data_IF_072899033716
#
_entry.id   IF_072899033716
#
_cell.length_a   1.000
_cell.length_b   1.000
_cell.length_c   1.000
_cell.angle_alpha   90.00
_cell.angle_beta   90.00
_cell.angle_gamma   90.00
#
_symmetry.space_group_name_H-M   'P 1'
#
loop_
_entity.id
_entity.type
_entity.pdbx_description
1 polymer ?
#
# COMPACT_ATOMS: atom_id res chain seq x y z
N UNK A 1 -6.94 -25.40 -2.14
CA UNK A 1 -5.46 -24.75 -2.63
C UNK A 1 -5.10 -25.22 -3.82
N UNK A 2 -5.09 -26.54 -3.44
CA UNK A 2 -3.93 -27.53 -4.77
C UNK A 2 -2.43 -27.31 -4.27
N UNK A 3 -1.73 -26.50 -3.25
CA UNK A 3 -0.98 -26.58 -2.55
C UNK A 3 -0.57 -26.88 -1.22
N UNK A 4 -0.18 -27.23 -0.51
CA UNK A 4 0.08 -27.52 1.25
C UNK A 4 0.54 -26.12 1.79
N UNK A 5 -0.03 -26.12 2.93
CA UNK A 5 0.14 -25.05 3.75
C UNK A 5 1.24 -25.23 4.08
N UNK A 6 1.91 -25.82 4.57
CA UNK A 6 3.22 -26.23 4.98
C UNK A 6 3.57 -27.75 4.66
N UNK A 7 4.84 -28.13 4.27
CA UNK A 7 5.72 -29.06 4.41
C UNK A 7 7.26 -29.24 4.65
N UNK A 8 7.70 -30.15 5.40
CA UNK A 8 8.75 -30.35 4.82
C UNK A 8 9.18 -31.69 5.05
N UNK A 9 10.41 -32.37 4.30
CA UNK A 9 10.86 -33.69 4.29
C UNK A 9 12.65 -33.54 4.76
N UNK A 10 12.99 -34.52 5.32
CA UNK A 10 14.17 -34.55 5.48
C UNK A 10 14.87 -35.88 5.21
N UNK A 11 15.52 -35.87 4.83
CA UNK A 11 16.62 -37.42 4.40
C UNK A 11 18.06 -37.16 5.49
N UNK A 12 17.71 -36.10 6.05
CA UNK A 12 19.40 -35.58 6.51
C UNK A 12 19.31 -35.77 8.17
N UNK A 13 19.98 -36.56 9.04
CA UNK A 13 19.77 -37.11 10.16
C UNK A 13 19.09 -38.51 10.37
N UNK A 14 17.91 -38.09 10.18
CA UNK A 14 16.46 -38.77 10.00
C UNK A 14 15.50 -38.66 8.63
N UNK A 15 14.80 -39.51 8.41
CA UNK A 15 14.08 -39.39 7.60
C UNK A 15 12.81 -39.23 8.01
N UNK A 16 11.98 -37.90 7.89
CA UNK A 16 11.41 -37.75 8.19
C UNK A 16 10.10 -36.90 6.72
N UNK A 17 8.90 -36.81 7.17
CA UNK A 17 8.24 -35.94 6.52
C UNK A 17 7.25 -35.60 7.82
N UNK A 18 6.51 -34.24 7.77
CA UNK A 18 5.54 -33.66 8.22
C UNK A 18 4.57 -32.44 6.89
N UNK A 19 3.45 -32.37 6.76
CA UNK A 19 2.98 -32.01 5.89
C UNK A 19 1.61 -31.55 6.80
N UNK A 20 0.72 -30.25 5.69
CA UNK A 20 -0.55 -30.20 6.01
C UNK A 20 -1.11 -29.58 4.95
N UNK A 21 -2.22 -30.41 4.15
CA UNK A 21 -2.69 -29.88 3.55
C UNK A 21 -3.61 -28.36 3.48
N UNK A 22 -3.48 -27.33 2.46
CA UNK A 22 -3.96 -26.24 2.37
C UNK A 22 -5.43 -26.19 2.44
N UNK A 23 -6.30 -25.29 3.18
CA UNK A 23 -7.68 -25.29 2.90
C UNK A 23 -7.99 -24.05 3.01
N UNK A 24 -8.74 -23.27 2.67
CA UNK A 24 -9.13 -21.85 3.28
C UNK A 24 -11.07 -21.80 3.20
N UNK A 25 -11.18 -21.09 3.63
CA UNK A 25 -12.79 -20.74 3.82
C UNK A 25 -12.82 -19.62 2.44
N UNK A 26 -13.87 -19.41 1.58
CA UNK A 26 -13.94 -18.24 0.57
C UNK A 26 -15.42 -17.77 1.12
N UNK A 27 -15.63 -16.32 0.97
CA UNK A 27 -16.61 -15.43 1.51
C UNK A 27 -16.59 -14.49 -0.33
N UNK A 28 -17.27 -14.91 -1.57
CA UNK A 28 -17.59 -14.56 -2.78
C UNK A 28 -19.06 -13.41 -2.73
N UNK A 29 -19.13 -12.08 -3.56
CA UNK A 29 -19.80 -11.74 -3.85
C UNK A 29 -19.31 -11.11 -5.24
N UNK A 30 -20.50 -10.78 -6.19
CA UNK A 30 -20.35 -10.55 -7.51
C UNK A 30 -20.93 -9.35 -8.20
N UNK A 31 -20.36 -8.24 -8.64
CA UNK A 31 -21.33 -6.97 -8.72
C UNK A 31 -20.91 -6.84 -9.88
N UNK A 32 -21.83 -6.98 -10.69
CA UNK A 32 -22.18 -6.72 -12.10
C UNK A 32 -22.44 -4.81 -12.27
N UNK A 33 -21.69 -4.29 -13.25
CA UNK A 33 -22.01 -2.60 -13.04
C UNK A 33 -21.81 -2.80 -15.28
N UNK A 34 -22.97 -2.35 -15.29
CA UNK A 34 -22.78 -2.33 -16.77
C UNK A 34 -22.36 -3.30 -17.63
N UNK A 35 -20.72 -3.14 -18.49
CA UNK A 35 -20.03 -4.16 -18.74
C UNK A 35 -19.45 -5.02 -18.29
N UNK A 36 -18.69 -4.39 -16.78
CA UNK A 36 -17.80 -4.70 -15.74
C UNK A 36 -18.74 -6.07 -14.82
N UNK A 37 -17.71 -7.48 -14.05
CA UNK A 37 -18.57 -8.23 -13.18
C UNK A 37 -17.49 -7.93 -12.60
N UNK A 38 -17.38 -7.29 -11.45
CA UNK A 38 -15.66 -7.42 -10.62
C UNK A 38 -16.17 -8.60 -9.57
N UNK A 39 -15.67 -10.09 -9.16
CA UNK A 39 -15.70 -10.80 -8.19
C UNK A 39 -14.98 -10.05 -7.36
N UNK A 40 -15.47 -10.19 -5.84
CA UNK A 40 -14.89 -9.91 -4.27
C UNK A 40 -14.70 -11.08 -4.17
N UNK A 41 -13.05 -11.29 -3.58
CA UNK A 41 -13.11 -12.43 -1.95
C UNK A 41 -12.25 -12.17 -1.46
N UNK A 42 -13.35 -12.61 -0.35
CA UNK A 42 -12.28 -12.50 0.95
C UNK A 42 -12.21 -13.83 1.64
N UNK A 43 -11.14 -14.00 1.59
CA UNK A 43 -10.16 -15.77 1.95
C UNK A 43 -9.45 -15.60 2.90
N UNK A 44 -10.21 -17.02 3.93
CA UNK A 44 -9.47 -16.79 5.22
C UNK A 44 -8.99 -18.41 5.41
N UNK A 45 -7.40 -18.06 6.00
CA UNK A 45 -6.79 -19.44 5.92
C UNK A 45 -6.35 -19.47 7.38
N UNK A 46 -6.22 -21.18 7.27
CA UNK A 46 -5.71 -22.00 8.47
C UNK A 46 -4.77 -21.16 9.36
N UNK A 47 -3.41 -20.38 8.45
CA UNK A 47 -2.78 -19.56 9.19
C UNK A 47 -2.99 -18.44 9.73
N UNK A 48 -4.32 -18.05 10.02
CA UNK A 48 -4.89 -16.72 10.43
C UNK A 48 -4.79 -15.67 9.77
N UNK A 49 -4.15 -16.17 8.40
CA UNK A 49 -4.20 -14.72 7.63
C UNK A 49 -5.31 -14.37 6.31
N UNK A 50 -5.80 -13.38 5.88
CA UNK A 50 -6.63 -13.30 5.15
C UNK A 50 -6.82 -12.15 4.08
N UNK A 51 -7.44 -12.28 2.98
CA UNK A 51 -6.77 -11.96 2.28
C UNK A 51 -8.24 -11.34 1.44
N UNK A 52 -8.15 -10.38 1.05
CA UNK A 52 -9.36 -9.55 -0.10
C UNK A 52 -8.88 -9.14 -1.54
N UNK A 53 -9.28 -9.84 -2.45
CA UNK A 53 -9.03 -9.73 -3.83
C UNK A 53 -10.49 -9.37 -4.17
N UNK A 54 -10.00 -8.89 -5.81
CA UNK A 54 -11.17 -8.42 -6.93
C UNK A 54 -10.25 -8.75 -8.07
N UNK A 55 -11.06 -9.29 -8.83
CA UNK A 55 -10.98 -9.78 -10.24
C UNK A 55 -12.03 -9.06 -11.11
N UNK A 56 -11.72 -8.21 -12.46
CA UNK A 56 -12.25 -7.68 -13.12
C UNK A 56 -12.63 -8.67 -14.22
N UNK A 57 -13.74 -9.38 -14.84
CA UNK A 57 -14.01 -9.84 -15.51
C UNK A 57 -15.16 -9.31 -16.72
N UNK A 58 -15.84 -9.87 -17.64
CA UNK A 58 -17.23 -9.25 -18.29
C UNK A 58 -16.79 -9.00 -19.57
N UNK A 59 -17.34 -8.23 -20.04
CA UNK A 59 -17.16 -7.37 -21.38
C UNK A 59 -16.83 -6.10 -21.19
N UNK A 60 -15.74 -5.57 -22.10
CA UNK A 60 -14.82 -4.38 -22.06
C UNK A 60 -15.60 -3.14 -22.51
N UNK A 61 -15.09 -2.04 -22.28
CA UNK A 61 -16.37 -1.04 -22.85
C UNK A 61 -15.21 -0.60 -24.22
N UNK A 62 -16.03 -0.64 -25.24
CA UNK A 62 -15.15 -0.17 -26.38
C UNK A 62 -15.84 0.98 -27.37
N UNK A 63 -14.93 1.99 -28.65
CA UNK A 63 -15.20 2.70 -29.13
C UNK A 63 -15.28 1.97 -30.39
N UNK A 64 -16.07 3.06 -31.47
CA UNK A 64 -16.10 2.76 -32.92
C UNK A 64 -14.60 3.21 -33.42
N UNK A 65 -13.86 2.32 -34.05
CA UNK A 65 -12.38 2.32 -34.53
C UNK A 65 -12.73 3.94 -35.97
N UNK A 66 -12.18 4.96 -36.06
CA UNK A 66 -11.59 5.89 -36.78
C UNK A 66 -10.37 6.25 -36.55
N UNK A 67 -9.84 7.08 -37.69
CA UNK A 67 -8.23 7.21 -37.93
C UNK A 67 -7.84 8.10 -36.35
N UNK A 68 -6.92 7.53 -35.74
CA UNK A 68 -6.58 7.99 -34.74
C UNK A 68 -6.57 7.12 -33.53
N UNK A 69 -7.91 6.40 -33.37
CA UNK A 69 -8.00 5.20 -32.29
C UNK A 69 -6.87 4.69 -31.51
N UNK A 70 -5.93 4.30 -32.44
CA UNK A 70 -4.81 3.19 -31.65
C UNK A 70 -3.99 4.16 -30.69
N UNK A 71 -4.02 5.16 -30.51
CA UNK A 71 -3.11 6.05 -29.98
C UNK A 71 -3.78 5.44 -28.30
N UNK A 72 -5.28 5.51 -28.44
CA UNK A 72 -6.20 4.91 -27.11
C UNK A 72 -6.48 3.46 -26.76
N UNK A 73 -6.07 2.72 -27.69
CA UNK A 73 -6.40 1.44 -27.48
C UNK A 73 -6.04 0.64 -28.75
N UNK A 74 -6.40 -0.81 -28.83
CA UNK A 74 -6.61 -1.82 -29.91
C UNK A 74 -7.66 -2.38 -30.51
N UNK A 75 -7.37 -2.46 -31.87
CA UNK A 75 -8.33 -2.63 -32.45
C UNK A 75 -9.11 -4.22 -31.90
N UNK A 76 -10.08 -4.85 -31.56
CA UNK A 76 -10.61 -5.81 -30.91
C UNK A 76 -11.55 -6.96 -31.85
N UNK A 77 -12.36 -5.93 -32.63
CA UNK A 77 -13.23 -6.67 -33.55
C UNK A 77 -13.47 -5.70 -35.07
N UNK A 78 -13.81 -5.71 -36.07
CA UNK A 78 -14.01 -5.23 -37.22
C UNK A 78 -14.97 -3.43 -36.37
N UNK A 79 -14.14 -2.97 -36.76
CA UNK A 79 -14.80 -1.73 -36.38
C UNK A 79 -14.86 -1.49 -35.01
N UNK A 80 -13.94 -1.93 -34.05
CA UNK A 80 -14.01 -2.06 -32.74
C UNK A 80 -12.62 -1.66 -32.05
N UNK A 81 -12.91 -0.58 -31.21
CA UNK A 81 -11.36 -0.23 -30.79
C UNK A 81 -11.69 -0.77 -29.00
N UNK A 82 -11.09 -1.17 -28.50
CA UNK A 82 -10.84 -1.73 -26.57
C UNK A 82 -9.95 -0.19 -26.22
N UNK A 83 -10.36 0.07 -25.51
CA UNK A 83 -9.84 1.58 -25.02
C UNK A 83 -8.99 1.20 -23.68
N UNK A 84 -7.91 1.86 -23.57
CA UNK A 84 -7.68 1.67 -22.19
C UNK A 84 -7.42 2.43 -21.41
N UNK A 85 -7.50 1.72 -20.02
CA UNK A 85 -8.44 2.33 -18.68
C UNK A 85 -8.07 1.84 -17.81
N UNK A 86 -8.02 2.19 -16.31
CA UNK A 86 -6.95 1.83 -15.31
C UNK A 86 -8.19 1.34 -14.25
N UNK A 87 -7.93 0.17 -13.80
CA UNK A 87 -8.86 -0.40 -12.09
C UNK A 87 -8.32 0.41 -11.11
N UNK A 88 -9.09 1.03 -10.33
CA UNK A 88 -8.65 1.86 -8.65
C UNK A 88 -10.16 1.04 -8.39
N UNK A 89 -9.29 0.66 -7.14
CA UNK A 89 -10.29 -0.03 -5.51
C UNK A 89 -9.80 0.09 -4.37
N UNK A 90 -10.54 0.76 -4.08
CA UNK A 90 -10.28 0.63 -2.33
C UNK A 90 -10.75 0.36 -1.61
N UNK A 91 -10.11 -0.35 -0.31
CA UNK A 91 -10.58 -0.77 0.92
C UNK A 91 -10.72 -0.42 2.12
N UNK A 92 -11.48 -0.46 3.15
CA UNK A 92 -11.03 0.05 4.35
C UNK A 92 -11.01 -1.11 5.47
N UNK A 93 -9.93 -0.86 6.07
CA UNK A 93 -8.97 -2.37 6.35
C UNK A 93 -9.15 -1.84 8.23
N UNK A 94 -10.31 -1.68 8.94
CA UNK A 94 -10.11 -1.03 10.05
C UNK A 94 -9.59 -2.61 11.55
N UNK A 95 -8.44 -2.70 11.53
CA UNK A 95 -8.01 -3.59 12.60
C UNK A 95 -7.61 -2.83 13.78
N UNK A 96 -8.26 -3.97 14.87
CA UNK A 96 -8.32 -3.72 15.86
C UNK A 96 -7.53 -4.92 16.76
N UNK A 97 -5.59 -5.21 16.59
CA UNK A 97 -5.11 -5.77 16.80
C UNK A 97 -4.78 -5.58 18.78
N UNK A 98 -5.79 -7.12 19.41
CA UNK A 98 -5.89 -6.79 20.88
C UNK A 98 -6.12 -5.84 21.44
N UNK A 99 -7.37 -5.35 20.68
CA UNK A 99 -8.15 -3.68 20.80
C UNK A 99 -8.06 -2.52 20.29
N UNK A 100 -8.28 -1.20 20.46
CA UNK A 100 -8.19 0.07 19.74
C UNK A 100 -7.27 0.51 19.78
N UNK A 101 -5.83 0.41 20.76
CA UNK A 101 -4.80 0.89 20.54
C UNK A 101 -4.15 0.75 20.21
N UNK A 102 -3.83 0.86 18.76
CA UNK A 102 -2.81 0.03 17.82
C UNK A 102 -1.22 1.00 17.04
N UNK A 103 -0.04 1.22 16.89
CA UNK A 103 0.55 1.98 16.09
C UNK A 103 1.20 0.94 14.71
N UNK A 104 1.59 1.88 13.73
CA UNK A 104 2.15 1.57 12.49
C UNK A 104 3.54 1.45 12.76
N UNK A 105 3.86 0.69 12.49
CA UNK A 105 5.24 0.12 12.02
C UNK A 105 5.69 -0.50 10.86
N UNK A 106 6.94 0.13 10.19
CA UNK A 106 7.03 -0.73 9.17
C UNK A 106 8.72 -1.16 9.34
N UNK A 107 9.04 -2.25 8.42
CA UNK A 107 9.97 -3.45 8.86
C UNK A 107 10.70 -3.43 7.20
N UNK A 108 12.15 -2.83 6.86
CA UNK A 108 12.58 -3.52 5.72
C UNK A 108 14.16 -4.09 5.91
N UNK A 109 15.04 -4.00 5.23
CA UNK A 109 16.57 -4.07 5.57
C UNK A 109 17.44 -3.15 4.76
N UNK A 110 18.29 -2.60 5.27
CA UNK A 110 19.61 -2.45 4.25
C UNK A 110 20.66 -3.42 4.66
N UNK A 111 21.69 -3.34 3.62
CA UNK A 111 22.99 -3.60 3.76
C UNK A 111 24.14 -2.67 4.47
N UNK A 112 24.95 -3.30 5.82
CA UNK A 112 25.59 -2.61 7.06
C UNK A 112 27.02 -3.16 6.28
N UNK A 113 28.20 -1.96 6.24
CA UNK A 113 29.12 -3.39 6.13
C UNK A 113 29.65 -3.11 7.92
N UNK A 114 29.85 -4.03 7.84
CA UNK A 114 30.68 -4.57 9.31
C UNK A 114 31.75 -5.30 9.71
N UNK A 115 33.01 -5.59 10.32
CA UNK A 115 33.55 -5.95 10.49
C UNK A 115 33.83 -7.56 10.80
N UNK A 116 34.21 -8.77 10.28
CA UNK A 116 34.24 -10.07 10.28
C UNK A 116 34.23 -10.45 11.88
N UNK A 117 33.97 -10.59 12.87
CA UNK A 117 34.01 -10.62 14.16
C UNK A 117 35.73 -11.74 14.78
N UNK A 118 35.64 -12.98 13.66
CA UNK A 118 37.03 -13.42 13.69
C UNK A 118 38.07 -13.01 12.91
N UNK A 119 37.84 -12.35 12.07
CA UNK A 119 38.75 -11.34 10.76
C UNK A 119 38.30 -10.47 11.20
N UNK A 120 39.02 -9.31 12.05
CA UNK A 120 38.68 -7.76 11.77
C UNK A 120 39.05 -7.21 10.33
N UNK A 121 40.24 -7.74 9.92
CA UNK A 121 40.89 -7.15 8.57
C UNK A 121 40.02 -6.85 7.34
N UNK A 122 38.46 -7.87 7.59
CA UNK A 122 38.02 -8.16 6.63
C UNK A 122 36.53 -8.07 7.06
N UNK A 123 36.06 -7.65 5.71
CA UNK A 123 34.57 -6.40 5.63
C UNK A 123 33.41 -7.49 5.24
N UNK A 124 32.45 -7.23 5.44
CA UNK A 124 31.38 -8.15 4.93
C UNK A 124 30.08 -6.82 4.62
N UNK A 125 29.58 -7.05 3.49
CA UNK A 125 28.17 -6.21 3.59
C UNK A 125 26.83 -7.25 4.31
N UNK A 126 26.30 -7.41 5.25
CA UNK A 126 24.89 -7.90 6.52
C UNK A 126 24.09 -7.61 5.94
N UNK A 127 22.74 -7.80 5.56
CA UNK A 127 22.03 -7.38 6.10
C UNK A 127 21.16 -7.10 7.21
N UNK A 128 20.73 -5.68 7.58
CA UNK A 128 20.04 -5.20 9.06
C UNK A 128 18.72 -4.96 8.92
N UNK A 129 18.15 -5.67 9.77
CA UNK A 129 16.66 -5.63 9.75
C UNK A 129 16.73 -3.70 10.29
N UNK A 130 15.87 -2.92 9.61
CA UNK A 130 15.47 -1.52 10.06
C UNK A 130 14.28 -1.64 9.98
N UNK A 131 14.00 -1.21 11.66
CA UNK A 131 12.19 -1.13 11.76
C UNK A 131 12.05 0.48 12.37
N UNK A 132 11.38 0.83 11.71
CA UNK A 132 10.69 2.38 12.29
C UNK A 132 9.00 2.24 12.14
N UNK A 133 8.51 2.96 13.65
CA UNK A 133 7.35 3.59 14.02
C UNK A 133 6.78 5.06 14.03
N UNK A 134 5.66 4.78 12.55
CA UNK A 134 5.75 6.20 12.00
C UNK A 134 4.50 6.43 13.22
N UNK A 135 4.34 7.96 12.90
CA UNK A 135 2.94 8.86 12.98
C UNK A 135 1.75 8.93 11.93
N UNK A 136 0.91 8.95 12.36
CA UNK A 136 -0.52 8.84 11.36
C UNK A 136 0.13 9.94 9.95
N UNK A 137 0.51 11.25 9.89
CA UNK A 137 1.10 11.78 9.14
C UNK A 137 2.17 11.38 8.30
N UNK A 138 2.85 10.64 8.69
CA UNK A 138 4.17 9.42 8.02
C UNK A 138 3.68 8.60 7.04
N UNK A 139 2.56 8.07 7.48
CA UNK A 139 1.71 6.61 7.10
C UNK A 139 0.82 6.66 5.72
N UNK A 140 1.18 7.85 5.04
CA UNK A 140 0.13 7.93 3.34
C UNK A 140 1.33 7.56 2.58
N UNK A 141 1.49 6.03 2.21
CA UNK A 141 2.80 5.62 1.35
C UNK A 141 2.19 5.81 0.03
N UNK A 142 2.13 6.36 -1.03
CA UNK A 142 1.50 7.16 -2.41
C UNK A 142 2.57 5.81 -3.16
N UNK A 143 1.81 5.44 -4.50
CA UNK A 143 2.60 4.69 -5.51
C UNK A 143 3.61 4.93 -6.10
N UNK A 144 4.06 6.23 -6.08
CA UNK A 144 5.16 6.92 -6.62
C UNK A 144 6.34 6.76 -6.05
N UNK A 145 6.43 6.26 -4.41
CA UNK A 145 7.52 6.06 -3.51
C UNK A 145 7.76 4.54 -3.48
N UNK A 146 9.23 4.44 -2.43
CA UNK A 146 9.67 3.33 -2.08
C UNK A 146 8.59 2.83 -0.93
N UNK A 147 7.57 2.28 -1.05
CA UNK A 147 6.70 1.64 0.01
C UNK A 147 8.09 0.11 1.10
N UNK A 148 7.94 0.64 2.22
CA UNK A 148 8.83 -0.65 2.91
C UNK A 148 7.85 -2.43 2.97
N UNK A 149 9.17 -3.03 2.70
CA UNK A 149 8.33 -4.66 2.83
C UNK A 149 7.43 -5.23 3.59
N UNK A 150 7.54 -4.66 4.80
CA UNK A 150 6.66 -5.02 5.92
C UNK A 150 5.67 -3.91 6.82
N UNK A 151 4.62 -4.03 6.36
CA UNK A 151 3.79 -3.06 7.21
C UNK A 151 2.70 -3.40 7.85
N UNK A 152 3.18 -3.40 9.75
CA UNK A 152 2.04 -3.76 10.76
C UNK A 152 0.83 -3.18 11.50
N UNK A 153 0.33 -3.04 11.53
CA UNK A 153 -0.30 -3.03 12.44
C UNK A 153 -0.23 -3.53 13.85
N UNK A 154 -0.01 -2.74 15.12
CA UNK A 154 0.91 -3.52 15.71
C UNK A 154 0.39 -2.46 17.54
N UNK A 155 0.20 -3.81 18.41
CA UNK A 155 -0.56 -3.77 19.93
C UNK A 155 0.57 -3.26 20.82
N UNK A 156 0.72 -2.28 21.57
CA UNK A 156 1.14 -2.10 22.53
C UNK A 156 1.62 -3.89 23.41
N UNK A 157 1.07 -4.69 23.08
CA UNK A 157 0.81 -5.79 24.05
C UNK A 157 2.10 -6.87 23.11
N UNK A 158 2.89 -7.32 23.69
CA UNK A 158 3.94 -8.24 23.35
C UNK A 158 3.97 -9.68 23.30
N UNK A 159 4.22 -10.68 22.60
CA UNK A 159 4.32 -12.24 22.73
C UNK A 159 5.20 -13.06 23.45
N UNK A 160 5.40 -14.10 23.88
CA UNK A 160 5.97 -14.71 24.83
C UNK A 160 7.59 -14.78 24.46
N UNK A 161 7.78 -13.72 23.35
CA UNK A 161 9.13 -13.76 22.82
C UNK A 161 10.25 -11.55 22.87
N UNK A 162 8.88 -11.05 23.48
CA UNK A 162 8.76 -10.33 23.86
C UNK A 162 8.65 -9.47 22.44
N UNK A 163 8.22 -9.65 20.95
CA UNK A 163 7.86 -8.51 20.25
C UNK A 163 6.42 -8.06 20.34
N UNK A 164 6.24 -7.23 19.72
CA UNK A 164 4.73 -6.75 19.50
C UNK A 164 3.98 -7.57 18.75
N UNK A 165 2.49 -7.70 19.31
CA UNK A 165 1.61 -8.74 18.41
C UNK A 165 1.45 -7.98 17.30
N UNK A 166 1.77 -8.19 16.29
CA UNK A 166 0.96 -7.20 14.90
C UNK A 166 -0.19 -8.09 13.62
N UNK A 167 -0.46 -7.27 13.41
CA UNK A 167 -0.91 -8.19 11.78
C UNK A 167 -0.19 -7.01 10.70
N UNK A 168 -0.11 -8.56 9.72
CA UNK A 168 0.83 -7.87 8.26
C UNK A 168 -0.02 -7.13 7.48
N UNK A 169 -0.37 -5.42 7.31
CA UNK A 169 -0.71 -5.77 5.82
C UNK A 169 0.50 -5.72 4.58
N UNK A 170 0.10 -6.81 3.26
CA UNK A 170 0.63 -6.75 2.48
C UNK A 170 -0.76 -6.02 0.99
N UNK A 171 0.17 -5.54 0.67
CA UNK A 171 -0.76 -4.86 -0.79
C UNK A 171 -0.02 -5.62 -1.85
N UNK A 172 -0.76 -6.45 -2.66
CA UNK A 172 -0.37 -6.73 -4.07
C UNK A 172 -1.18 -5.69 -5.10
N UNK A 173 -0.75 -4.82 -5.65
CA UNK A 173 -1.18 -4.27 -6.74
C UNK A 173 -0.33 -3.75 -7.96
N UNK A 174 -1.39 -3.52 -9.08
CA UNK A 174 -0.82 -3.66 -10.36
C UNK A 174 -1.34 -2.08 -10.95
N UNK A 175 -2.14 -1.38 -9.79
CA UNK A 175 -2.34 0.19 -10.80
C UNK A 175 -1.14 0.95 -11.42
N UNK A 176 -1.93 1.34 -12.56
CA UNK A 176 -1.25 2.64 -13.41
C UNK A 176 -1.22 3.42 -13.00
N UNK A 177 -1.31 4.45 -13.71
CA UNK A 177 -1.21 6.53 -12.83
C UNK A 177 -2.34 6.65 -12.32
N UNK A 178 -2.54 7.27 -11.35
CA UNK A 178 -4.09 7.72 -10.64
C UNK A 178 -4.15 9.26 -11.87
N UNK A 179 -5.63 9.61 -11.86
CA UNK A 179 -5.82 10.82 -12.50
C UNK A 179 -4.44 12.27 -12.27
N UNK A 180 -4.44 12.92 -13.01
CA UNK A 180 -3.08 14.10 -12.24
C UNK A 180 -3.80 15.17 -11.04
N UNK A 181 -3.15 15.09 -10.44
CA UNK A 181 -3.40 16.32 -9.26
C UNK A 181 -3.95 18.01 -9.49
N UNK A 182 -3.35 18.11 -10.70
CA UNK A 182 -3.66 19.33 -11.58
C UNK A 182 -5.64 19.25 -12.57
N UNK A 183 -6.19 17.94 -12.49
CA UNK A 183 -7.92 18.02 -12.60
C UNK A 183 -8.70 18.24 -11.95
N UNK A 184 -9.36 19.01 -11.56
CA UNK A 184 -10.37 19.27 -10.62
C UNK A 184 -11.16 18.00 -10.29
N UNK A 185 -10.94 16.77 -11.14
CA UNK A 185 -11.81 15.79 -11.04
C UNK A 185 -11.65 14.87 -9.79
N UNK A 186 -10.05 14.89 -10.29
CA UNK A 186 -8.73 14.06 -8.89
C UNK A 186 -9.43 14.05 -7.89
N UNK A 187 -9.81 15.10 -6.94
CA UNK A 187 -10.55 15.51 -5.97
C UNK A 187 -11.41 14.06 -5.55
N UNK A 188 -11.99 14.08 -6.39
CA UNK A 188 -13.76 12.71 -5.71
C UNK A 188 -13.03 11.58 -5.70
N UNK A 189 -11.95 10.96 -6.10
CA UNK A 189 -10.86 9.52 -5.82
C UNK A 189 -9.41 9.78 -5.39
N UNK A 190 -9.08 11.37 -4.44
CA UNK A 190 -8.10 11.41 -3.85
C UNK A 190 -7.10 10.53 -3.18
N UNK A 191 -8.15 9.13 -2.85
CA UNK A 191 -7.71 7.98 -2.64
C UNK A 191 -6.86 7.40 -3.16
N UNK A 192 -6.68 7.51 -4.51
CA UNK A 192 -6.81 6.83 -5.77
C UNK A 192 -4.78 7.13 -5.46
N UNK A 193 -4.31 8.21 -4.90
CA UNK A 193 -3.16 8.56 -5.32
C UNK A 193 -2.07 7.69 -4.14
N UNK A 194 -2.86 6.57 -3.08
CA UNK A 194 -2.38 6.18 -2.21
C UNK A 194 -2.23 4.86 -2.44
N UNK A 195 -0.91 3.94 -2.06
CA UNK A 195 -0.75 2.57 -2.08
C UNK A 195 -1.57 2.13 -0.77
N UNK A 196 -1.44 3.05 0.63
CA UNK A 196 -1.49 2.44 1.29
C UNK A 196 -2.13 3.87 2.43
N UNK A 197 -3.14 4.02 2.97
CA UNK A 197 -3.15 5.37 3.87
C UNK A 197 -3.12 4.65 5.40
N UNK A 198 -2.89 5.18 6.50
CA UNK A 198 -2.98 4.82 7.33
C UNK A 198 -3.86 6.52 8.24
N UNK A 199 -4.95 5.81 8.94
CA UNK A 199 -5.75 7.15 9.31
C UNK A 199 -5.97 6.52 11.05
N UNK A 200 -6.28 7.56 11.63
CA UNK A 200 -7.00 7.34 12.81
C UNK A 200 -8.84 7.08 12.88
N UNK A 201 -9.00 6.28 12.86
CA UNK A 201 -10.29 5.81 13.41
C UNK A 201 -11.32 7.23 13.78
N UNK A 202 -12.28 7.66 12.75
CA UNK A 202 -13.22 8.19 13.34
C UNK A 202 -14.88 7.79 12.68
N UNK A 203 -15.64 8.20 13.71
CA UNK A 203 -17.03 7.45 13.38
C UNK A 203 -17.78 8.73 12.12
N UNK A 204 -16.97 9.72 12.26
CA UNK A 204 -17.25 10.73 11.18
C UNK A 204 -17.27 10.04 9.66
N UNK A 205 -15.85 9.72 9.74
CA UNK A 205 -15.18 9.31 8.58
C UNK A 205 -15.40 7.91 8.31
N UNK A 206 -16.42 7.64 8.12
CA UNK A 206 -16.77 6.06 7.81
C UNK A 206 -16.52 5.86 6.47
N UNK A 207 -16.72 6.60 5.26
CA UNK A 207 -16.29 5.89 4.14
C UNK A 207 -15.03 6.87 3.47
N UNK A 208 -14.24 6.28 2.01
CA UNK A 208 -13.38 7.42 1.60
C UNK A 208 -13.64 7.89 0.63
N UNK A 209 -15.17 7.90 0.23
CA UNK A 209 -15.59 8.69 -0.87
C UNK A 209 -17.27 8.64 -1.11
N UNK A 210 -18.19 8.85 -1.56
CA UNK A 210 -19.64 8.87 -1.53
C UNK A 210 -19.80 8.52 -3.32
N UNK A 211 -21.50 8.00 -3.12
CA UNK A 211 -22.50 8.09 -4.12
C UNK A 211 -22.06 8.96 -5.20
N UNK A 212 -22.55 10.25 -4.06
CA UNK A 212 -23.14 11.75 -4.64
C UNK A 212 -21.66 12.05 -5.63
N UNK A 213 -20.18 11.89 -5.34
CA UNK A 213 -19.10 12.12 -5.75
C UNK A 213 -19.41 11.86 -7.38
N UNK A 214 -19.97 10.70 -7.86
CA UNK A 214 -19.82 10.47 -9.26
C UNK A 214 -20.45 11.58 -10.25
N UNK A 215 -21.77 12.01 -9.24
CA UNK A 215 -22.78 12.82 -10.19
C UNK A 215 -22.49 14.27 -10.29
N UNK A 216 -21.41 14.55 -9.18
CA UNK A 216 -20.74 16.41 -8.94
C UNK A 216 -19.08 15.82 -8.22
N UNK A 217 -18.10 15.39 -9.38
CA UNK A 217 -16.59 15.39 -9.32
C UNK A 217 -16.38 16.33 -8.77
N UNK A 218 -16.43 17.71 -9.20
CA UNK A 218 -15.90 18.91 -8.83
C UNK A 218 -16.31 19.05 -7.63
N UNK A 219 -17.20 19.01 -6.90
CA UNK A 219 -17.21 19.32 -5.55
C UNK A 219 -17.64 18.28 -4.62
N UNK A 220 -17.14 16.93 -4.11
CA UNK A 220 -16.80 15.96 -3.90
C UNK A 220 -17.79 15.85 -2.42
N UNK A 221 -18.81 15.24 -1.86
CA UNK A 221 -19.37 15.14 -0.87
C UNK A 221 -18.44 14.58 0.18
N UNK A 222 -17.72 13.99 -0.27
CA UNK A 222 -16.46 13.42 0.88
C UNK A 222 -15.20 13.40 -0.34
N UNK A 223 -14.09 14.15 0.60
CA UNK A 223 -12.86 14.12 -0.02
C UNK A 223 -11.66 13.42 0.90
N UNK A 224 -10.99 12.42 0.31
CA UNK A 224 -9.84 11.66 1.03
C UNK A 224 -8.99 12.44 1.59
N UNK A 225 -8.55 13.59 1.11
CA UNK A 225 -7.39 14.24 1.50
C UNK A 225 -7.68 14.91 2.94
N UNK A 226 -8.73 15.57 2.93
CA UNK A 226 -9.36 15.87 3.85
C UNK A 226 -9.43 14.92 5.59
N UNK A 227 -9.36 13.51 4.78
CA UNK A 227 -9.40 12.47 6.30
C UNK A 227 -7.69 12.45 6.65
N UNK A 228 -6.98 12.73 5.70
CA UNK A 228 -5.70 12.41 6.08
C UNK A 228 -5.36 13.62 7.04
N UNK A 229 -4.20 13.20 8.08
CA UNK A 229 -3.58 14.71 9.02
C UNK A 229 -2.80 15.52 7.99
N UNK A 230 -3.09 16.50 7.98
CA UNK A 230 -2.36 17.52 6.89
C UNK A 230 -0.57 17.04 7.13
N UNK A 231 0.01 17.15 6.22
CA UNK A 231 1.60 17.22 6.24
C UNK A 231 1.18 19.44 5.98
N UNK A 232 2.03 19.44 6.94
CA UNK A 232 2.39 20.99 7.24
C UNK A 232 2.92 21.77 5.87
N UNK A 233 2.24 23.11 5.70
CA UNK A 233 2.13 23.37 4.48
C UNK A 233 3.69 23.60 3.46
N UNK A 234 4.83 23.01 4.34
CA UNK A 234 6.25 22.84 3.54
C UNK A 234 6.08 21.72 3.11
N UNK A 235 5.61 20.99 3.19
CA UNK A 235 5.73 19.51 2.11
C UNK A 235 5.15 19.32 1.06
N UNK A 236 4.26 20.58 0.43
CA UNK A 236 3.33 20.58 -0.66
C UNK A 236 4.50 21.68 -1.35
N UNK A 237 5.40 22.09 -0.85
CA UNK A 237 6.51 23.27 -1.78
C UNK A 237 7.54 22.42 -2.32
N UNK A 238 7.91 20.92 -2.31
CA UNK A 238 9.18 20.44 -3.64
C UNK A 238 8.21 20.01 -4.33
N UNK A 239 8.29 21.04 -5.64
CA UNK A 239 8.56 19.84 -7.08
C UNK A 239 9.67 19.18 -6.89
N UNK A 240 9.63 17.93 -7.18
CA UNK A 240 10.68 16.95 -7.68
C UNK A 240 11.58 18.09 -8.98
N UNK A 241 12.37 18.84 -9.12
CA UNK A 241 13.20 19.51 -9.91
C UNK A 241 14.60 19.06 -9.58
N UNK A 242 15.34 17.22 -10.05
CA UNK A 242 16.88 16.99 -10.40
C UNK A 242 17.70 17.15 -9.52
N UNK A 243 18.94 16.70 -9.60
CA UNK A 243 19.81 15.58 -8.82
C UNK A 243 20.72 16.62 -8.94
N UNK A 244 21.91 16.06 -7.58
CA UNK A 244 23.29 16.22 -7.36
C UNK A 244 23.09 16.83 -5.62
N UNK A 245 23.77 15.76 -4.84
CA UNK A 245 24.00 16.25 -3.35
C UNK A 245 25.90 17.00 -4.24
N UNK A 246 26.14 17.72 -3.11
CA UNK A 246 26.21 17.15 -1.92
C UNK A 246 26.49 18.16 -0.70
N UNK A 247 25.72 17.79 0.59
CA UNK A 247 25.66 18.32 1.96
C UNK A 247 27.36 19.09 2.14
N UNK A 248 27.15 20.35 2.53
CA UNK A 248 27.84 21.28 3.05
C UNK A 248 27.56 21.08 4.42
N UNK A 249 27.72 21.04 5.69
CA UNK A 249 28.08 20.94 6.95
C UNK A 249 27.88 22.85 7.66
N UNK A 250 26.45 22.76 8.02
CA UNK A 250 25.91 24.25 8.27
C UNK A 250 26.12 24.01 9.75
N UNK A 251 27.51 24.68 10.45
CA UNK A 251 27.69 25.46 11.97
C UNK A 251 27.01 26.56 11.53
N UNK A 252 25.97 26.34 12.90
CA UNK A 252 25.45 28.10 12.91
C UNK A 252 25.38 27.92 14.57
N UNK A 253 26.53 29.04 15.01
CA UNK A 253 26.76 29.96 16.05
C UNK A 253 26.07 30.75 15.65
N UNK A 254 24.57 31.42 16.48
CA UNK A 254 24.24 33.02 16.43
C UNK A 254 24.41 33.08 18.14
N UNK A 255 25.21 33.85 18.93
CA UNK A 255 25.09 34.64 20.10
C UNK A 255 24.77 35.86 19.49
N UNK A 256 23.42 36.72 19.90
CA UNK A 256 23.15 38.09 19.96
C UNK A 256 22.01 38.44 20.83
N UNK A 257 22.42 39.07 21.99
CA UNK A 257 21.26 40.22 22.80
C UNK A 257 22.32 40.88 23.32
N UNK A 258 22.14 42.28 23.18
CA UNK A 258 23.01 43.31 23.62
C UNK A 258 22.84 44.25 25.52
N UNK A 259 23.68 44.68 25.34
CA UNK A 259 23.93 45.84 26.19
C UNK A 259 25.15 46.27 26.92
N UNK A 260 25.99 46.64 26.93
CA UNK A 260 26.14 48.35 27.20
C UNK A 260 27.40 49.00 25.76
#
# INVERSE_FOLDING_TARGET
>A
MGRPLRRHFSESNFLTYGGVANSALVFRTITSIGNYDYTWDFIFYQSGSVEAKVYATGYIVSSFTVNGSFLYGHQVAENVTGNIHTHFLNFKVDLDVLGVKNVFQTKDMEFVNVSVPWMPERYAMVPQLVEKQLKTEQAALRYDTKTPRYLHIASNQTNRWGHQRSYRLQVTSFAGDHLPESEPEERAMSWARYKVAITKHKDSEQASGSLYNQNNIWAPAVDFMAVLPMLPPWAKLLPCALPLWPCARARARTTTTSKR
#
